data_IF_168750855205
#
_entry.id   IF_168750855205
#
_cell.length_a   1.000
_cell.length_b   1.000
_cell.length_c   1.000
_cell.angle_alpha   90.00
_cell.angle_beta   90.00
_cell.angle_gamma   90.00
#
_symmetry.space_group_name_H-M   'P 1'
#
loop_
_entity.id
_entity.type
_entity.pdbx_description
1 polymer ?
#
# COMPACT_ATOMS: atom_id res chain seq x y z
N UNK A 1 -22.47 -8.15 0.52
CA UNK A 1 -21.17 -6.51 0.72
C UNK A 1 -21.25 -5.47 -0.01
N UNK A 2 -22.01 -4.35 0.19
CA UNK A 2 -22.40 -3.02 -0.43
C UNK A 2 -24.22 -2.96 -0.95
N UNK A 3 -24.73 -3.10 0.42
CA UNK A 3 -26.43 -3.36 0.32
C UNK A 3 -26.51 -1.79 -0.32
N UNK A 4 -27.11 -1.95 -1.47
CA UNK A 4 -28.12 -0.46 -1.93
C UNK A 4 -26.84 0.19 -3.10
N UNK A 5 -25.62 -0.09 -2.82
CA UNK A 5 -24.70 0.77 -4.27
C UNK A 5 -24.91 -0.21 -5.39
N UNK A 6 -24.93 -0.01 -6.33
CA UNK A 6 -24.97 -0.55 -7.78
C UNK A 6 -23.92 -0.39 -8.70
N UNK A 7 -23.04 1.00 -8.54
CA UNK A 7 -21.79 1.10 -9.14
C UNK A 7 -21.01 2.34 -8.45
N UNK A 8 -19.37 2.26 -8.48
CA UNK A 8 -18.79 3.23 -7.75
C UNK A 8 -18.23 3.78 -8.89
N UNK A 9 -17.90 5.29 -8.78
CA UNK A 9 -17.27 6.32 -9.78
C UNK A 9 -15.60 6.16 -9.75
N UNK A 10 -15.32 5.54 -10.84
CA UNK A 10 -13.76 5.60 -10.50
C UNK A 10 -13.09 6.66 -11.07
N UNK A 11 -13.74 7.37 -12.58
CA UNK A 11 -13.44 8.25 -13.13
C UNK A 11 -12.87 9.59 -11.97
N UNK A 12 -13.99 10.03 -11.66
CA UNK A 12 -13.63 11.56 -10.73
C UNK A 12 -12.67 11.05 -9.65
N UNK A 13 -11.85 9.78 -9.36
CA UNK A 13 -10.86 9.83 -8.07
C UNK A 13 -9.56 9.11 -8.85
N UNK A 14 -10.18 8.56 -9.72
CA UNK A 14 -8.89 7.27 -10.57
C UNK A 14 -8.30 7.55 -11.96
N UNK A 15 -9.34 8.35 -12.96
CA UNK A 15 -9.56 8.24 -13.95
C UNK A 15 -9.85 6.88 -14.80
N UNK A 16 -10.51 6.20 -14.07
CA UNK A 16 -10.84 5.06 -14.65
C UNK A 16 -12.14 4.63 -15.24
N UNK A 17 -12.54 4.49 -16.62
CA UNK A 17 -13.63 4.43 -16.96
C UNK A 17 -13.99 3.41 -17.53
N UNK A 18 -13.08 2.25 -17.15
CA UNK A 18 -13.55 0.75 -18.12
C UNK A 18 -12.72 -0.54 -17.31
N UNK A 19 -12.84 -1.57 -17.79
CA UNK A 19 -11.84 -2.83 -17.79
C UNK A 19 -10.50 -3.10 -17.47
N UNK A 20 -10.33 -2.26 -18.68
CA UNK A 20 -8.52 -2.38 -19.56
C UNK A 20 -7.73 -1.22 -18.53
N UNK A 21 -8.22 -0.35 -18.41
CA UNK A 21 -8.13 0.96 -17.80
C UNK A 21 -7.84 0.47 -16.17
N UNK A 22 -8.81 -0.25 -15.61
CA UNK A 22 -8.57 -1.19 -14.48
C UNK A 22 -7.61 -1.79 -14.15
N UNK A 23 -7.35 -2.94 -15.50
CA UNK A 23 -6.73 -3.94 -15.14
C UNK A 23 -5.07 -3.56 -15.51
N UNK A 24 -4.68 -2.49 -16.06
CA UNK A 24 -3.79 -1.68 -16.45
C UNK A 24 -3.03 -0.69 -15.16
N UNK A 25 -4.29 -0.14 -14.29
CA UNK A 25 -3.84 0.62 -13.22
C UNK A 25 -3.65 -0.41 -11.74
N UNK A 26 -4.12 -2.00 -11.94
CA UNK A 26 -3.31 -3.14 -11.22
C UNK A 26 -2.29 -3.34 -11.28
N UNK A 27 -2.14 -3.57 -12.48
CA UNK A 27 -0.86 -4.26 -13.38
C UNK A 27 0.95 -3.01 -12.56
N UNK A 28 -0.23 -1.77 -13.09
CA UNK A 28 1.12 -0.69 -13.15
C UNK A 28 1.12 -0.24 -11.27
N UNK A 29 0.50 -0.72 -10.57
CA UNK A 29 0.85 -0.59 -9.26
C UNK A 29 1.41 -1.51 -8.24
N UNK A 30 1.46 -2.56 -9.18
CA UNK A 30 2.20 -4.33 -8.37
C UNK A 30 3.83 -3.80 -8.24
N UNK A 31 4.34 -3.09 -9.56
CA UNK A 31 5.71 -2.51 -9.35
C UNK A 31 6.12 -1.32 -9.69
N UNK A 32 5.01 -0.22 -10.31
CA UNK A 32 5.47 0.65 -10.36
C UNK A 32 4.48 1.64 -9.33
N UNK A 33 4.47 1.39 -8.32
CA UNK A 33 3.64 1.97 -7.34
C UNK A 33 4.16 3.66 -6.47
N UNK A 34 3.38 3.64 -5.52
CA UNK A 34 3.93 4.90 -4.75
C UNK A 34 4.92 4.25 -3.94
N UNK A 35 5.42 3.17 -3.33
CA UNK A 35 5.81 2.87 -2.58
C UNK A 35 7.72 2.77 -3.31
N UNK A 36 7.53 2.57 -4.32
CA UNK A 36 8.85 2.69 -4.99
C UNK A 36 9.82 3.56 -4.69
N UNK A 37 9.70 4.57 -4.33
CA UNK A 37 9.86 6.08 -4.22
C UNK A 37 10.96 5.74 -3.24
N UNK A 38 10.46 4.97 -1.93
CA UNK A 38 11.34 4.81 -0.73
C UNK A 38 11.71 3.07 -0.01
N UNK A 39 11.31 2.58 -1.55
CA UNK A 39 11.82 1.04 -1.69
C UNK A 39 13.40 1.25 -1.30
N UNK A 40 13.93 1.62 -2.00
CA UNK A 40 15.47 1.53 -2.01
C UNK A 40 15.71 2.17 -0.63
N UNK A 41 15.45 2.88 0.67
CA UNK A 41 16.03 3.08 1.66
C UNK A 41 15.44 2.21 2.47
N UNK A 42 14.18 1.55 2.47
CA UNK A 42 13.92 0.76 3.24
C UNK A 42 14.54 -0.90 3.49
N UNK A 43 15.13 -1.19 1.75
CA UNK A 43 16.20 -2.10 1.82
C UNK A 43 17.38 -1.81 2.16
N UNK A 44 17.89 -0.64 2.40
CA UNK A 44 18.96 -0.16 3.06
C UNK A 44 19.13 -0.09 4.63
N UNK A 45 18.41 0.50 5.08
CA UNK A 45 17.76 0.81 6.35
C UNK A 45 18.20 -0.98 6.83
N UNK A 46 17.41 -2.10 6.57
CA UNK A 46 17.81 -3.02 7.17
C UNK A 46 18.67 -4.21 6.98
N UNK A 47 19.54 -3.63 6.09
CA UNK A 47 20.90 -4.16 5.61
C UNK A 47 22.30 -3.82 6.13
N UNK A 48 21.83 -2.04 6.44
CA UNK A 48 23.42 -1.39 6.92
C UNK A 48 23.23 -1.75 8.27
N UNK A 49 24.35 -1.94 8.68
CA UNK A 49 24.94 -1.20 10.39
C UNK A 49 24.60 -0.21 10.57
N UNK A 50 24.21 0.81 12.04
CA UNK A 50 24.06 2.12 12.26
C UNK A 50 24.79 3.30 11.94
N UNK A 51 26.15 2.86 11.70
CA UNK A 51 27.40 3.78 11.40
C UNK A 51 27.32 3.68 9.96
N UNK A 52 26.93 2.33 9.20
CA UNK A 52 27.24 2.83 7.99
C UNK A 52 25.67 3.32 7.32
N UNK A 53 24.58 3.27 8.17
CA UNK A 53 23.43 4.16 7.67
C UNK A 53 24.07 5.24 7.91
N UNK A 54 24.38 5.95 8.91
CA UNK A 54 24.55 7.38 9.65
C UNK A 54 25.68 7.64 8.26
N UNK A 55 26.69 6.82 7.59
CA UNK A 55 27.66 7.27 6.43
C UNK A 55 26.65 7.79 5.33
N UNK A 56 26.05 6.69 5.04
CA UNK A 56 25.14 6.62 3.64
C UNK A 56 24.53 8.17 4.02
N UNK A 57 23.91 8.32 4.54
CA UNK A 57 22.36 9.64 5.37
C UNK A 57 23.09 10.94 4.84
N UNK A 58 24.79 10.92 5.35
CA UNK A 58 25.93 11.87 5.49
C UNK A 58 25.94 12.63 4.01
N UNK A 59 25.72 11.47 3.08
CA UNK A 59 26.32 11.86 1.64
C UNK A 59 24.97 12.44 0.80
N UNK A 60 23.81 12.33 1.33
CA UNK A 60 22.68 12.40 1.11
C UNK A 60 22.48 14.13 0.85
N UNK A 61 21.96 14.70 0.01
CA UNK A 61 21.39 15.87 -0.02
C UNK A 61 19.84 16.24 0.81
N UNK A 62 19.84 17.86 1.37
CA UNK A 62 18.49 17.46 2.17
C UNK A 62 17.11 16.81 1.88
N UNK A 63 16.84 17.37 0.80
CA UNK A 63 15.65 16.27 0.19
C UNK A 63 15.11 15.29 0.67
N UNK A 64 16.49 14.26 0.10
CA UNK A 64 16.79 12.46 0.40
C UNK A 64 17.06 12.33 2.03
N UNK A 65 17.81 13.36 2.86
CA UNK A 65 18.01 12.96 4.18
C UNK A 65 16.65 13.23 4.96
N UNK A 66 15.40 13.83 4.23
CA UNK A 66 14.48 13.80 4.87
C UNK A 66 13.51 12.20 4.71
N UNK A 67 13.97 12.11 3.39
CA UNK A 67 12.80 10.91 3.23
C UNK A 67 14.21 9.66 3.76
N UNK A 68 14.86 10.04 4.28
CA UNK A 68 16.38 8.48 4.60
C UNK A 68 15.61 8.46 6.49
N UNK A 69 15.38 9.41 7.03
CA UNK A 69 15.29 9.99 8.30
C UNK A 69 13.62 9.73 8.26
N UNK A 70 12.59 9.88 7.69
CA UNK A 70 11.19 9.26 7.61
C UNK A 70 11.39 7.85 7.92
N UNK A 71 12.42 7.27 6.78
CA UNK A 71 12.05 5.52 7.00
C UNK A 71 12.81 5.38 8.33
N UNK A 72 13.76 5.80 8.77
CA UNK A 72 14.83 5.43 9.90
C UNK A 72 13.31 5.24 11.27
N UNK A 73 12.51 6.61 11.01
CA UNK A 73 11.63 6.24 11.95
C UNK A 73 10.52 5.40 12.27
N UNK A 74 10.37 5.01 10.53
CA UNK A 74 8.93 3.83 10.41
C UNK A 74 9.61 2.10 9.96
N UNK A 75 10.89 2.15 10.10
CA UNK A 75 11.54 1.24 9.45
C UNK A 75 10.64 -0.62 10.47
N UNK A 76 11.30 -0.24 11.57
CA UNK A 76 10.79 -1.19 12.55
C UNK A 76 9.25 -1.61 12.33
N UNK A 77 8.27 -0.59 12.40
CA UNK A 77 7.38 -1.20 12.04
C UNK A 77 6.60 -1.66 11.10
N UNK A 78 7.00 -0.82 9.83
CA UNK A 78 6.71 -1.35 8.37
C UNK A 78 7.46 -2.28 7.84
N UNK A 79 8.63 -2.76 8.62
CA UNK A 79 9.68 -4.12 8.12
C UNK A 79 10.25 -3.71 6.68
N UNK A 80 11.08 -4.33 5.94
CA UNK A 80 11.10 -4.43 4.80
C UNK A 80 10.60 -3.89 3.29
N UNK A 81 9.17 -4.61 3.76
CA UNK A 81 8.50 -4.59 2.63
C UNK A 81 8.02 -2.77 2.25
N UNK A 82 8.27 -2.00 3.72
CA UNK A 82 8.24 -0.70 3.91
C UNK A 82 6.87 -0.20 3.57
N UNK A 83 6.56 0.75 2.85
CA UNK A 83 5.32 1.44 2.46
C UNK A 83 4.29 0.48 1.31
N UNK A 84 4.73 -0.48 0.76
CA UNK A 84 4.14 -1.10 -0.36
C UNK A 84 2.53 -1.49 -0.41
N UNK A 85 2.55 -1.82 1.15
CA UNK A 85 1.05 -1.65 1.68
C UNK A 85 0.37 -0.74 0.95
N UNK A 86 0.30 0.28 1.23
CA UNK A 86 0.04 1.19 0.75
C UNK A 86 -0.84 1.09 -1.05
N UNK A 87 0.19 0.22 -1.83
CA UNK A 87 -0.52 0.22 -2.96
C UNK A 87 -1.38 -0.81 -2.96
N UNK A 88 -1.07 -2.08 -2.02
CA UNK A 88 -1.51 -3.78 -2.38
C UNK A 88 -3.17 -3.23 -1.60
N UNK A 89 -3.68 -2.44 -0.56
CA UNK A 89 -4.72 -2.15 -0.24
C UNK A 89 -5.21 -0.88 -1.08
N UNK A 90 -5.08 -0.91 -1.97
CA UNK A 90 -5.68 0.37 -3.01
C UNK A 90 -5.74 -0.64 -3.62
N UNK A 91 -5.01 -1.82 -3.72
CA UNK A 91 -5.26 -2.79 -5.36
C UNK A 91 -6.14 -3.67 -5.05
N UNK A 92 -6.50 -4.05 -3.94
CA UNK A 92 -7.81 -4.74 -3.44
C UNK A 92 -9.21 -4.02 -3.21
N UNK A 93 -9.03 -2.72 -3.24
CA UNK A 93 -10.50 -1.79 -3.18
C UNK A 93 -10.46 -2.03 -4.57
N UNK A 94 -9.44 -1.35 -5.71
CA UNK A 94 -9.61 -1.50 -7.45
C UNK A 94 -10.61 -2.88 -7.63
N UNK A 95 -10.16 -4.13 -7.33
CA UNK A 95 -10.36 -5.06 -7.33
C UNK A 95 -11.88 -5.21 -6.93
N UNK A 96 -12.59 -4.93 -5.44
CA UNK A 96 -14.00 -4.93 -5.47
C UNK A 96 -14.42 -3.99 -6.11
N UNK A 97 -13.93 -2.39 -6.49
CA UNK A 97 -15.04 -1.99 -7.46
C UNK A 97 -15.12 -2.40 -8.72
N UNK A 98 -13.97 -2.93 -9.39
CA UNK A 98 -13.99 -4.14 -10.48
C UNK A 98 -15.40 -4.71 -10.65
N UNK A 99 -15.71 -5.30 -9.13
CA UNK A 99 -16.63 -6.72 -9.29
C UNK A 99 -17.90 -5.82 -9.10
N UNK A 100 -18.25 -5.17 -8.02
CA UNK A 100 -19.52 -3.84 -8.36
C UNK A 100 -19.52 -3.66 -9.20
N UNK A 101 -18.86 -2.97 -10.30
CA UNK A 101 -18.69 -1.96 -11.89
C UNK A 101 -18.91 -3.57 -12.71
N UNK A 102 -19.16 -4.61 -12.26
CA UNK A 102 -19.65 -5.22 -13.35
C UNK A 102 -18.36 -5.64 -14.43
N UNK A 103 -17.20 -5.25 -14.40
CA UNK A 103 -16.21 -4.95 -15.21
C UNK A 103 -15.17 -6.55 -15.09
N UNK A 104 -15.01 -6.75 -13.18
CA UNK A 104 -14.88 -7.88 -13.17
C UNK A 104 -15.51 -9.39 -12.79
N UNK A 105 -15.69 -10.15 -12.98
CA UNK A 105 -16.57 -11.29 -12.67
C UNK A 105 -15.50 -12.08 -10.50
N UNK A 106 -16.17 -12.35 -10.06
CA UNK A 106 -15.85 -12.65 -8.33
C UNK A 106 -14.77 -13.34 -8.40
N UNK A 107 -14.91 -14.08 -9.62
CA UNK A 107 -13.35 -15.40 -9.74
C UNK A 107 -12.12 -14.68 -10.05
N UNK A 108 -12.36 -13.76 -10.81
CA UNK A 108 -11.19 -12.74 -11.73
C UNK A 108 -10.86 -11.66 -10.41
N UNK A 109 -11.92 -10.72 -9.40
CA UNK A 109 -11.36 -10.42 -8.13
C UNK A 109 -10.94 -11.59 -6.88
N UNK A 110 -11.34 -12.27 -6.99
CA UNK A 110 -10.57 -13.34 -6.23
C UNK A 110 -9.07 -13.47 -6.37
N UNK A 111 -9.44 -14.26 -7.69
CA UNK A 111 -7.45 -14.37 -8.22
C UNK A 111 -7.07 -13.35 -8.06
N UNK A 112 -6.71 -12.51 -8.10
CA UNK A 112 -6.65 -11.02 -8.15
C UNK A 112 -6.22 -10.83 -6.75
N UNK A 113 -7.03 -10.32 -6.08
CA UNK A 113 -6.76 -10.27 -4.58
C UNK A 113 -6.16 -11.38 -3.92
N UNK A 114 -5.90 -12.49 -4.18
CA UNK A 114 -5.21 -13.47 -3.76
C UNK A 114 -3.56 -13.22 -4.00
N UNK A 115 -3.23 -13.02 -5.63
CA UNK A 115 -1.94 -12.48 -5.73
C UNK A 115 -1.22 -11.57 -5.31
N UNK A 116 -2.08 -10.24 -4.46
CA UNK A 116 -2.11 -9.26 -3.97
C UNK A 116 -1.23 -9.47 -2.20
N UNK A 117 -2.21 -10.83 -1.63
CA UNK A 117 -1.90 -11.58 -0.68
C UNK A 117 -0.90 -12.44 -0.61
N UNK A 118 -0.52 -12.70 -1.27
CA UNK A 118 1.00 -13.36 -1.48
C UNK A 118 1.92 -12.34 -1.82
N UNK A 119 2.11 -11.17 -2.20
CA UNK A 119 3.25 -10.12 -2.32
C UNK A 119 2.71 -9.70 -0.78
N UNK A 120 2.03 -10.04 0.01
CA UNK A 120 1.58 -9.05 1.09
C UNK A 120 2.48 -9.95 2.22
N UNK A 121 2.27 -10.93 2.01
CA UNK A 121 2.97 -12.43 3.22
C UNK A 121 4.70 -12.50 2.34
N UNK A 122 4.99 -12.17 1.67
CA UNK A 122 6.51 -12.16 1.18
C UNK A 122 7.09 -10.97 2.40
N UNK A 123 6.99 -9.86 2.15
CA UNK A 123 7.10 -8.91 2.80
C UNK A 123 6.59 -8.45 4.35
N UNK A 124 5.91 -9.02 4.63
CA UNK A 124 5.38 -8.29 6.37
C UNK A 124 4.50 -9.96 7.11
N UNK A 125 5.25 -9.48 8.08
CA UNK A 125 5.42 -10.79 9.37
C UNK A 125 3.59 -11.04 9.94
N UNK A 126 2.80 -10.31 9.80
CA UNK A 126 1.94 -10.06 10.36
C UNK A 126 0.95 -8.95 9.77
N UNK A 127 -0.73 -8.97 10.13
CA UNK A 127 -1.80 -8.02 9.83
C UNK A 127 -0.76 -6.30 11.19
N UNK A 128 -0.47 -5.97 12.18
CA UNK A 128 0.29 -5.18 12.57
C UNK A 128 1.22 -4.37 12.03
N UNK A 129 2.05 -5.31 11.08
CA UNK A 129 3.36 -4.21 10.54
C UNK A 129 2.53 -3.90 9.20
N UNK A 130 1.66 -5.05 8.06
CA UNK A 130 0.85 -4.63 7.14
C UNK A 130 0.55 -2.92 7.25
N UNK A 131 -0.78 -3.11 8.47
CA UNK A 131 -1.19 -1.84 8.71
C UNK A 131 -0.36 -0.51 9.02
N UNK A 132 0.83 -0.48 9.77
CA UNK A 132 1.70 0.32 9.95
C UNK A 132 2.21 0.65 8.58
N UNK A 133 2.88 -0.55 8.12
CA UNK A 133 2.98 -0.13 6.46
C UNK A 133 2.08 0.86 5.57
N UNK A 134 0.38 0.15 5.77
CA UNK A 134 -0.74 0.93 4.95
C UNK A 134 -0.24 2.60 5.33
N UNK A 135 -0.37 2.61 7.15
CA UNK A 135 -0.77 3.74 7.47
C UNK A 135 0.85 4.82 6.98
N UNK A 136 1.47 4.08 6.95
CA UNK A 136 3.08 5.14 6.62
C UNK A 136 2.89 5.77 5.67
N UNK A 137 2.70 4.53 4.94
CA UNK A 137 2.54 4.99 3.25
C UNK A 137 1.25 6.05 2.75
N UNK A 138 0.40 5.97 3.56
CA UNK A 138 -0.83 6.93 3.26
C UNK A 138 -0.17 8.40 3.81
N UNK A 139 0.58 8.28 5.00
CA UNK A 139 1.25 9.66 5.46
C UNK A 139 2.07 10.21 4.33
N UNK A 140 3.07 9.20 3.65
CA UNK A 140 3.12 9.72 3.03
C UNK A 140 3.00 10.45 1.57
N UNK A 141 2.03 9.48 1.34
CA UNK A 141 1.16 10.30 -0.07
C UNK A 141 0.76 11.34 0.50
N UNK A 142 -0.03 11.86 1.19
CA UNK A 142 -0.77 13.06 1.42
C UNK A 142 0.44 13.77 1.73
N UNK A 143 1.52 13.80 2.01
CA UNK A 143 2.47 14.82 2.28
C UNK A 143 3.87 15.22 1.54
N UNK A 144 3.65 14.83 0.68
CA UNK A 144 4.60 14.52 -0.62
C UNK A 144 4.37 15.79 -1.64
N UNK A 145 2.94 16.68 -1.39
CA UNK A 145 2.78 17.95 -2.27
C UNK A 145 3.21 19.06 -1.76
N UNK A 146 4.54 19.24 -2.40
CA UNK A 146 5.02 20.32 -2.45
C UNK A 146 6.70 20.56 -2.81
N UNK A 147 7.49 21.36 -3.20
CA UNK A 147 8.79 21.40 -3.03
C UNK A 147 9.54 22.33 -1.66
N UNK A 148 8.32 22.28 -1.20
CA UNK A 148 8.86 22.87 0.52
C UNK A 148 9.17 22.14 1.25
N UNK A 149 10.87 21.61 1.41
CA UNK A 149 11.45 20.58 2.29
C UNK A 149 11.68 21.24 3.59
N UNK A 150 11.40 22.62 4.12
CA UNK A 150 11.30 22.56 5.36
C UNK A 150 9.59 22.04 5.80
N UNK A 151 8.50 22.11 4.93
CA UNK A 151 6.85 22.23 5.62
C UNK A 151 7.23 20.12 5.48
N UNK A 152 8.19 19.64 4.31
CA UNK A 152 7.86 18.48 4.43
C UNK A 152 8.76 17.75 5.63
N UNK A 153 9.87 18.26 6.46
CA UNK A 153 10.20 17.81 7.26
C UNK A 153 9.49 18.04 8.45
N UNK A 154 8.63 19.10 8.87
CA UNK A 154 7.63 19.36 9.75
C UNK A 154 6.55 18.57 9.91
N UNK A 155 6.34 18.16 8.75
CA UNK A 155 5.33 17.36 8.48
C UNK A 155 5.12 15.74 8.71
N UNK A 156 6.49 15.51 8.08
CA UNK A 156 6.72 13.96 8.85
C UNK A 156 7.15 13.82 9.97
N UNK A 157 7.45 14.92 10.87
CA UNK A 157 7.84 14.59 12.17
C UNK A 157 6.58 14.65 13.05
N UNK A 158 5.65 15.44 12.64
CA UNK A 158 4.43 15.39 13.10
C UNK A 158 3.56 14.00 13.48
N UNK A 159 3.60 13.59 12.47
CA UNK A 159 2.97 11.85 11.70
C UNK A 159 1.66 12.41 11.47
N UNK A 160 0.87 13.49 11.47
CA UNK A 160 -0.58 13.66 11.84
C UNK A 160 -1.05 13.42 10.82
N UNK A 161 -2.12 13.10 10.75
CA UNK A 161 -3.23 12.77 9.50
C UNK A 161 -4.22 14.12 9.13
N UNK A 162 -4.41 14.05 7.73
CA UNK A 162 -6.36 14.41 7.74
C UNK A 162 -7.62 13.97 8.23
N UNK A 163 -8.12 14.55 8.11
CA UNK A 163 -9.16 13.95 9.49
C UNK A 163 -10.17 12.49 8.75
N UNK A 164 -9.56 12.75 7.16
CA UNK A 164 -9.62 11.00 6.45
C UNK A 164 -8.81 9.78 6.85
N UNK A 165 -7.65 10.14 7.12
CA UNK A 165 -6.64 9.52 8.05
C UNK A 165 -6.87 8.98 9.77
N UNK A 166 -7.32 9.88 10.55
CA UNK A 166 -7.84 10.01 11.40
C UNK A 166 -8.85 8.57 11.61
N UNK A 167 -10.28 8.94 10.77
CA UNK A 167 -10.93 8.14 10.84
C UNK A 167 -11.12 7.17 10.57
N UNK A 168 -9.83 6.62 9.21
CA UNK A 168 -9.69 5.19 9.21
C UNK A 168 -8.81 4.69 9.83
N UNK A 169 -8.16 4.97 10.44
CA UNK A 169 -7.35 4.70 11.54
C UNK A 169 -7.84 4.04 12.95
N UNK A 170 -8.91 5.26 12.97
CA UNK A 170 -9.63 4.85 14.59
C UNK A 170 -10.61 3.85 13.95
N UNK A 171 -11.26 3.70 12.88
CA UNK A 171 -12.37 2.69 12.15
C UNK A 171 -11.80 1.00 11.98
N UNK A 172 -9.98 0.83 11.44
CA UNK A 172 -9.33 0.08 11.15
C UNK A 172 -8.64 -0.88 11.77
N UNK A 173 -8.33 -0.02 12.81
CA UNK A 173 -7.00 -0.69 13.88
C UNK A 173 -7.74 -0.51 15.66
N UNK A 174 -8.40 0.76 15.79
CA UNK A 174 -8.58 0.91 17.62
C UNK A 174 -10.15 0.40 17.55
N UNK A 175 -11.17 -0.26 16.34
CA UNK A 175 -12.53 -0.63 16.53
C UNK A 175 -12.39 -1.75 17.28
N UNK A 176 -13.02 -1.90 17.86
CA UNK A 176 -13.92 -2.98 18.72
C UNK A 176 -14.12 -4.03 17.66
N UNK A 177 -14.63 -3.39 16.32
CA UNK A 177 -15.08 -4.30 15.62
C UNK A 177 -13.85 -4.85 14.31
N UNK A 178 -12.50 -4.51 14.50
CA UNK A 178 -11.55 -4.64 13.58
C UNK A 178 -11.90 -5.80 13.34
N UNK A 179 -12.38 -6.10 12.16
CA UNK A 179 -12.38 -7.56 11.38
C UNK A 179 -10.92 -8.04 11.02
N UNK A 180 -9.71 -7.24 10.79
CA UNK A 180 -8.41 -7.62 10.66
C UNK A 180 -7.53 -8.03 11.74
N UNK A 181 -7.96 -8.02 13.02
CA UNK A 181 -7.27 -8.45 14.63
C UNK A 181 -8.16 -10.05 14.59
N UNK A 182 -8.92 -10.96 13.86
CA UNK A 182 -9.79 -12.08 13.97
C UNK A 182 -8.87 -12.80 12.68
N UNK A 183 -8.76 -12.20 11.66
CA UNK A 183 -7.87 -12.93 10.43
C UNK A 183 -6.64 -13.77 10.71
N UNK A 184 -6.65 -15.02 10.05
CA UNK A 184 -5.34 -15.52 9.99
C UNK A 184 -3.84 -14.93 9.14
N UNK A 185 -2.70 -14.47 10.01
CA UNK A 185 -1.97 -14.03 8.83
C UNK A 185 -1.33 -15.31 8.44
N UNK A 186 -1.55 -15.72 7.25
CA UNK A 186 -0.75 -17.25 6.33
C UNK A 186 -1.09 -17.30 5.08
N UNK A 187 -0.64 -17.83 4.49
CA UNK A 187 -0.96 -18.68 3.08
C UNK A 187 -2.39 -19.02 2.76
N UNK A 188 -3.29 -19.21 2.49
CA UNK A 188 -4.60 -19.76 2.02
C UNK A 188 -4.48 -21.72 1.72
N UNK A 189 -4.88 -22.24 2.29
CA UNK A 189 -5.04 -23.75 1.78
C UNK A 189 -4.91 -24.23 0.93
N UNK A 190 -5.86 -23.26 -0.41
CA UNK A 190 -6.11 -23.34 -2.01
C UNK A 190 -6.18 -21.76 -2.21
N UNK A 191 -5.06 -22.02 -3.81
CA UNK A 191 -5.48 -20.16 -4.22
C UNK A 191 -6.33 -20.54 -5.57
N UNK A 192 -7.13 -19.76 -5.81
CA UNK A 192 -7.64 -19.73 -7.21
C UNK A 192 -6.76 -20.25 -8.19
N UNK A 193 -7.24 -21.03 -9.43
CA UNK A 193 -7.02 -20.95 -10.56
C UNK A 193 -6.84 -19.60 -11.37
N UNK A 194 -5.70 -19.31 -11.91
CA UNK A 194 -5.99 -17.90 -13.25
C UNK A 194 -6.89 -18.51 -14.24
N UNK A 195 -7.81 -17.27 -14.18
CA UNK A 195 -9.13 -17.32 -14.97
C UNK A 195 -8.34 -17.05 -16.92
N UNK A 196 -8.98 -17.58 -17.17
CA UNK A 196 -8.38 -17.56 -19.14
C UNK A 196 -8.21 -16.27 -19.85
N UNK A 197 -9.20 -15.21 -18.90
CA UNK A 197 -9.39 -14.14 -19.41
C UNK A 197 -8.38 -12.96 -18.36
N UNK A 198 -7.48 -13.30 -17.53
CA UNK A 198 -6.32 -12.89 -17.62
C UNK A 198 -5.13 -13.35 -17.28
N UNK A 199 -4.92 -14.36 -18.16
CA UNK A 199 -3.69 -14.68 -18.74
C UNK A 199 -2.64 -13.97 -19.37
N UNK A 200 -2.77 -12.78 -20.12
CA UNK A 200 -2.16 -11.31 -20.06
C UNK A 200 -1.64 -10.73 -19.01
N UNK A 201 -2.42 -10.52 -18.07
CA UNK A 201 -2.15 -10.08 -16.07
C UNK A 201 -1.31 -11.15 -15.34
N UNK A 202 -0.59 -12.09 -15.78
CA UNK A 202 -0.63 -13.09 -14.98
C UNK A 202 1.03 -13.14 -14.08
N UNK A 203 1.63 -12.37 -14.79
CA UNK A 203 2.93 -11.83 -13.71
C UNK A 203 2.31 -10.65 -13.08
N UNK A 204 1.54 -10.68 -12.14
CA UNK A 204 0.94 -10.19 -11.20
C UNK A 204 1.25 -11.32 -9.68
#
# INVERSE_FOLDING_TARGET
MYLGIKRFDLESSWGIENRDELLQTISRMTDDGHATQLEWLYRLWFRYAPQEWQEYTDTLDEGDRIYARFVADTAVCCGEGGIRSWDYVRMGFLCRMGVLNEWLTEEEGLWLQSRIQLRALSYYSGWLQYFSAYYTGRLYWQLRNGDNLPLLRETFARKEFDDAGRRMMNKLIAGKDSFYATLPWRYLPHYPECPDTLQEVSDL
#
